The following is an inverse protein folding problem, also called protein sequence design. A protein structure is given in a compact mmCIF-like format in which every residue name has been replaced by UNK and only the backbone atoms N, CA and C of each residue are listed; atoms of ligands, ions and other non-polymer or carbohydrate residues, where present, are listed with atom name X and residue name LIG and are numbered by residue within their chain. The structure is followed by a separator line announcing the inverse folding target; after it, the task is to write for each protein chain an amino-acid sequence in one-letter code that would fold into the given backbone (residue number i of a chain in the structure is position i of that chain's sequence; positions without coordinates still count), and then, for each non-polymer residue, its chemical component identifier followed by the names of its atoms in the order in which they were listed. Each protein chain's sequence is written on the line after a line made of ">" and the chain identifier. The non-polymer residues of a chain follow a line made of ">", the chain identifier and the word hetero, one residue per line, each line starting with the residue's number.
data_IF_688173791183
#
_entry.id   IF_688173791183
#
_cell.length_a   1.000
_cell.length_b   1.000
_cell.length_c   1.000
_cell.angle_alpha   90.00
_cell.angle_beta   90.00
_cell.angle_gamma   90.00
#
_symmetry.space_group_name_H-M   'P 1'
#
loop_
_entity.id
_entity.type
_entity.pdbx_description
1 polymer ?
#
# COMPACT_ATOMS: atom_id res chain seq x y z
N UNK A 1 15.22 -21.02 24.13
CA UNK A 1 15.98 -20.94 22.95
C UNK A 1 15.22 -19.72 22.02
N UNK A 2 14.19 -19.78 21.71
CA UNK A 2 13.54 -18.86 20.49
C UNK A 2 12.51 -18.18 21.72
N UNK A 3 12.72 -16.77 20.74
CA UNK A 3 11.05 -16.09 21.80
C UNK A 3 9.52 -16.06 21.46
N UNK A 4 9.87 -16.22 19.82
CA UNK A 4 8.61 -16.92 18.85
C UNK A 4 8.68 -18.55 18.64
N UNK A 5 7.48 -18.52 18.38
CA UNK A 5 7.45 -20.14 17.28
C UNK A 5 6.48 -20.09 16.35
N UNK A 6 7.01 -20.13 15.49
CA UNK A 6 6.35 -20.32 14.08
C UNK A 6 6.72 -21.93 13.52
N UNK A 7 5.30 -22.68 12.92
CA UNK A 7 5.11 -23.28 12.24
C UNK A 7 4.53 -23.02 10.60
N UNK A 8 5.30 -23.94 9.65
CA UNK A 8 4.88 -23.86 7.95
C UNK A 8 3.08 -24.59 7.99
N UNK A 9 2.55 -24.20 7.47
CA UNK A 9 1.17 -24.91 7.26
C UNK A 9 0.90 -24.71 5.78
N UNK A 10 -0.09 -26.00 4.97
CA UNK A 10 -0.54 -25.94 3.99
C UNK A 10 -1.44 -25.20 3.29
N UNK A 11 -2.69 -24.87 4.41
CA UNK A 11 -3.45 -24.20 4.01
C UNK A 11 -3.81 -23.31 5.84
N UNK A 12 -4.66 -21.94 5.34
CA UNK A 12 -5.13 -21.36 6.06
C UNK A 12 -5.99 -21.59 6.81
N UNK A 13 -6.02 -22.36 8.08
CA UNK A 13 -6.63 -23.24 8.72
C UNK A 13 -6.63 -22.49 10.52
N UNK A 14 -7.69 -22.37 10.95
CA UNK A 14 -8.36 -21.48 12.46
C UNK A 14 -8.04 -22.91 13.39
N UNK A 15 -8.38 -24.11 12.40
CA UNK A 15 -8.48 -25.47 13.30
C UNK A 15 -7.48 -25.61 14.00
N UNK A 16 -6.51 -25.85 12.87
CA UNK A 16 -4.83 -26.26 13.33
C UNK A 16 -4.37 -25.32 13.81
N UNK A 17 -4.49 -24.16 13.60
CA UNK A 17 -3.62 -22.67 14.32
C UNK A 17 -3.90 -23.03 15.65
N UNK A 18 -5.33 -23.25 16.44
CA UNK A 18 -5.34 -23.68 17.51
C UNK A 18 -5.25 -24.31 18.22
N UNK A 19 -5.24 -25.90 17.42
CA UNK A 19 -4.47 -27.06 18.45
C UNK A 19 -2.94 -26.82 18.82
N UNK A 20 -2.19 -25.98 17.35
CA UNK A 20 -0.98 -26.27 17.30
C UNK A 20 -0.97 -25.45 18.95
N UNK A 21 -1.17 -24.20 19.19
CA UNK A 21 -1.43 -22.97 20.30
C UNK A 21 -1.51 -23.90 21.67
N UNK A 22 -2.77 -24.33 21.97
CA UNK A 22 -2.97 -24.97 22.51
C UNK A 22 -1.90 -26.32 23.41
N UNK A 23 -1.35 -26.87 22.78
CA UNK A 23 0.00 -28.02 22.69
C UNK A 23 0.48 -27.08 22.87
N UNK A 24 1.06 -25.93 22.45
CA UNK A 24 2.41 -24.99 23.16
C UNK A 24 2.53 -24.76 24.35
N UNK A 25 0.76 -24.04 24.23
CA UNK A 25 0.89 -23.18 25.32
C UNK A 25 0.75 -24.18 26.43
N UNK A 26 0.14 -25.19 26.56
CA UNK A 26 0.21 -26.20 27.84
C UNK A 26 1.14 -26.38 28.81
N UNK A 27 2.43 -26.72 27.01
CA UNK A 27 3.80 -26.87 28.16
C UNK A 27 5.01 -25.09 28.44
N UNK A 28 4.25 -24.14 27.39
CA UNK A 28 4.64 -23.02 27.75
C UNK A 28 3.97 -22.00 28.19
N UNK A 29 2.86 -21.59 29.35
CA UNK A 29 2.20 -20.76 29.00
C UNK A 29 3.09 -19.24 29.12
N UNK A 30 1.99 -18.56 27.96
CA UNK A 30 2.52 -17.44 27.66
C UNK A 30 3.53 -17.21 25.94
N UNK A 31 3.93 -18.32 26.10
CA UNK A 31 5.23 -18.21 24.67
C UNK A 31 4.03 -17.69 23.59
N UNK A 32 4.72 -16.88 23.00
CA UNK A 32 4.18 -15.73 21.79
C UNK A 32 4.58 -17.02 20.48
N UNK A 33 3.69 -17.06 19.67
CA UNK A 33 3.49 -17.59 18.52
C UNK A 33 3.57 -16.41 17.46
N UNK A 34 3.88 -16.95 16.25
CA UNK A 34 3.99 -16.29 14.88
C UNK A 34 3.41 -17.34 13.54
N UNK A 35 2.56 -16.61 12.53
CA UNK A 35 1.95 -16.77 11.59
C UNK A 35 1.96 -16.67 10.37
N UNK A 36 2.26 -16.95 8.89
CA UNK A 36 2.50 -16.93 7.87
C UNK A 36 1.54 -16.73 7.41
N UNK A 37 0.62 -15.34 6.84
CA UNK A 37 -0.80 -15.39 6.06
C UNK A 37 -0.31 -15.31 5.01
N UNK A 38 -0.29 -16.52 4.12
CA UNK A 38 1.22 -17.12 2.80
C UNK A 38 -0.07 -16.71 1.64
N UNK A 39 0.75 -16.06 1.15
CA UNK A 39 0.09 -15.81 -0.65
C UNK A 39 0.08 -16.75 -1.41
N UNK A 40 0.74 -18.03 -0.74
CA UNK A 40 0.71 -19.07 -2.00
C UNK A 40 -0.24 -20.10 -1.83
N UNK A 41 -1.33 -19.62 -0.32
CA UNK A 41 -2.67 -19.63 -0.02
C UNK A 41 -3.66 -19.63 -1.14
N UNK A 42 -4.20 -20.33 -1.55
CA UNK A 42 -5.42 -19.68 -2.45
C UNK A 42 -6.74 -19.02 -1.53
N UNK A 43 -6.75 -17.74 -0.65
CA UNK A 43 -7.44 -17.48 0.38
C UNK A 43 -9.25 -17.93 0.02
N UNK A 44 -9.64 -17.15 -1.16
CA UNK A 44 -10.81 -17.32 -0.96
C UNK A 44 -11.35 -18.74 -1.75
N UNK A 45 -10.98 -19.71 -2.21
CA UNK A 45 -10.63 -21.14 -2.58
C UNK A 45 -10.74 -22.09 -1.39
N UNK A 46 -10.66 -21.72 0.03
CA UNK A 46 -10.29 -21.73 1.31
C UNK A 46 -11.19 -21.24 2.40
N UNK A 47 -11.61 -20.37 2.55
CA UNK A 47 -12.12 -19.76 3.11
C UNK A 47 -13.14 -18.69 2.65
N UNK A 48 -14.38 -18.16 3.35
CA UNK A 48 -15.69 -17.00 3.24
C UNK A 48 -14.86 -15.55 3.31
N UNK A 49 -15.52 -14.80 2.70
CA UNK A 49 -15.35 -13.32 3.28
C UNK A 49 -15.09 -12.91 4.69
N UNK A 50 -16.02 -13.71 5.49
CA UNK A 50 -16.55 -13.28 6.94
C UNK A 50 -15.23 -13.99 7.26
N UNK A 51 -14.80 -15.07 7.72
CA UNK A 51 -13.62 -15.98 7.86
C UNK A 51 -12.73 -15.20 7.34
N UNK A 52 -11.82 -14.85 6.27
CA UNK A 52 -10.76 -13.88 6.04
C UNK A 52 -10.44 -12.61 6.44
N UNK A 53 -11.87 -11.87 6.77
CA UNK A 53 -12.12 -10.60 7.62
C UNK A 53 -11.25 -11.09 9.13
N UNK A 54 -11.99 -11.95 9.31
CA UNK A 54 -11.26 -11.69 11.33
C UNK A 54 -10.55 -12.81 11.08
N UNK A 55 -10.16 -13.76 10.09
CA UNK A 55 -8.52 -14.66 10.50
C UNK A 55 -7.46 -14.34 11.40
N UNK A 56 -6.78 -13.04 11.29
CA UNK A 56 -6.23 -12.57 11.61
C UNK A 56 -6.14 -12.10 13.45
N UNK A 57 -7.52 -11.32 13.62
CA UNK A 57 -8.12 -11.60 14.96
C UNK A 57 -8.23 -12.59 15.69
N UNK A 58 -8.41 -13.66 15.25
CA UNK A 58 -8.72 -15.05 15.67
C UNK A 58 -7.39 -15.43 16.07
N UNK A 59 -6.69 -15.50 14.81
CA UNK A 59 -5.04 -15.98 15.51
C UNK A 59 -4.78 -15.20 16.48
N UNK A 60 -4.80 -13.75 16.64
CA UNK A 60 -4.37 -12.89 17.86
C UNK A 60 -4.37 -13.60 18.86
N UNK A 61 -5.83 -13.63 19.35
CA UNK A 61 -6.74 -14.28 20.47
C UNK A 61 -6.01 -15.27 20.89
N UNK A 62 -5.54 -16.61 19.60
CA UNK A 62 -4.95 -17.71 20.27
C UNK A 62 -3.50 -17.63 20.31
N UNK A 63 -3.17 -16.12 20.87
CA UNK A 63 -1.22 -16.15 21.19
C UNK A 63 -0.16 -15.97 19.95
N UNK A 64 -0.97 -16.18 18.60
CA UNK A 64 -0.28 -15.78 17.48
C UNK A 64 0.27 -13.66 17.27
N UNK A 65 1.15 -13.54 18.05
CA UNK A 65 1.63 -12.16 18.26
C UNK A 65 2.10 -11.49 17.10
N UNK A 66 2.74 -12.17 16.52
CA UNK A 66 3.42 -11.80 15.05
C UNK A 66 2.63 -12.58 14.16
N UNK A 67 2.31 -11.65 13.33
CA UNK A 67 1.66 -11.83 11.83
C UNK A 67 2.15 -11.37 10.45
N UNK A 68 2.48 -12.49 9.51
CA UNK A 68 2.97 -11.58 8.40
C UNK A 68 2.22 -12.24 6.55
N UNK A 69 2.49 -11.60 6.18
CA UNK A 69 2.83 -12.06 4.82
C UNK A 69 3.78 -11.69 4.08
N UNK A 70 4.33 -13.12 3.74
CA UNK A 70 5.62 -12.90 2.84
C UNK A 70 5.55 -12.48 2.08
N UNK A 71 5.17 -12.86 1.03
CA UNK A 71 5.08 -12.37 -0.45
C UNK A 71 4.14 -11.11 -0.66
N UNK A 72 3.98 -10.10 0.36
CA UNK A 72 3.03 -9.27 -0.22
C UNK A 72 3.56 -8.01 -0.65
N UNK A 73 4.80 -8.00 -1.30
CA UNK A 73 5.60 -6.72 -1.97
C UNK A 73 5.68 -7.34 -3.17
N UNK A 74 5.92 -8.49 -3.26
CA UNK A 74 6.22 -9.57 -4.83
C UNK A 74 4.76 -9.27 -5.67
N UNK A 75 3.86 -9.24 -4.86
CA UNK A 75 2.29 -9.35 -5.49
C UNK A 75 1.80 -7.62 -6.05
N UNK A 76 2.33 -6.87 -5.12
CA UNK A 76 1.59 -5.58 -5.29
C UNK A 76 2.68 -4.86 -6.08
N UNK A 77 3.86 -4.86 -5.98
CA UNK A 77 5.25 -4.73 -7.04
C UNK A 77 4.34 -5.51 -8.60
N UNK A 78 4.61 -6.48 -8.83
CA UNK A 78 4.34 -7.24 -9.83
C UNK A 78 3.25 -6.26 -10.75
N UNK A 79 1.65 -6.73 -10.10
CA UNK A 79 0.55 -6.52 -10.45
C UNK A 79 0.41 -4.59 -10.90
N UNK A 80 0.73 -3.82 -10.08
CA UNK A 80 0.52 -2.64 -10.14
C UNK A 80 1.29 -2.20 -11.56
N UNK A 81 2.70 -2.34 -11.64
CA UNK A 81 3.47 -2.41 -13.08
C UNK A 81 2.67 -2.95 -14.18
N UNK A 82 2.56 -4.03 -13.78
CA UNK A 82 1.64 -4.86 -14.80
C UNK A 82 0.94 -4.17 -15.71
N UNK A 83 -0.23 -3.92 -14.80
CA UNK A 83 -1.42 -2.69 -15.23
C UNK A 83 -1.04 -1.77 -15.75
N UNK A 84 -0.23 -0.95 -15.23
CA UNK A 84 0.23 0.33 -15.97
C UNK A 84 0.77 -0.01 -17.11
N UNK A 85 2.03 -0.79 -16.76
CA UNK A 85 2.86 -1.28 -19.07
C UNK A 85 1.49 -1.40 -19.82
N UNK A 86 0.60 -2.26 -19.31
CA UNK A 86 -0.82 -2.81 -20.15
C UNK A 86 -1.56 -1.49 -20.45
N UNK A 87 -1.84 -0.76 -19.72
CA UNK A 87 -2.77 0.49 -19.70
C UNK A 87 -2.26 1.93 -20.41
N UNK A 88 -1.36 1.89 -20.39
CA UNK A 88 0.30 2.53 -20.88
C UNK A 88 0.47 2.11 -22.14
N UNK A 89 1.13 1.09 -22.83
CA UNK A 89 0.40 0.86 -24.71
C UNK A 89 -0.75 0.88 -24.71
N UNK A 90 -2.20 0.96 -24.18
CA UNK A 90 -3.20 1.01 -25.09
C UNK A 90 -3.67 2.47 -24.87
N UNK A 91 -3.56 3.49 -24.22
CA UNK A 91 -3.47 4.79 -23.62
C UNK A 91 -2.54 5.73 -23.79
N UNK A 92 -1.34 5.49 -23.52
CA UNK A 92 0.07 6.71 -23.02
C UNK A 92 -0.50 7.33 -22.01
N UNK A 93 -0.14 8.48 -22.18
CA UNK A 93 -0.05 9.32 -20.75
C UNK A 93 -1.22 9.49 -20.00
N UNK A 94 -2.68 9.24 -20.90
CA UNK A 94 -3.40 9.19 -19.93
C UNK A 94 -3.84 7.80 -18.88
N UNK A 95 -2.88 6.91 -19.04
CA UNK A 95 -2.82 5.70 -18.19
C UNK A 95 -2.06 5.80 -16.83
N UNK A 96 -0.93 6.67 -17.20
CA UNK A 96 0.04 7.61 -16.26
C UNK A 96 -0.58 8.70 -15.25
N UNK A 97 -1.32 9.40 -16.14
CA UNK A 97 -2.42 10.41 -15.21
C UNK A 97 -3.31 9.82 -14.34
N UNK A 98 -3.44 8.86 -14.49
CA UNK A 98 -5.02 8.00 -13.86
C UNK A 98 -4.28 7.79 -12.99
N UNK A 99 -2.82 7.24 -13.02
CA UNK A 99 -2.10 6.57 -11.39
C UNK A 99 -1.84 8.22 -10.88
N UNK A 100 -1.29 9.23 -11.50
CA UNK A 100 -0.99 10.23 -10.62
C UNK A 100 -2.10 10.67 -10.02
N UNK A 101 -3.56 10.68 -10.38
CA UNK A 101 -4.81 11.08 -9.74
C UNK A 101 -5.12 10.74 -8.39
N UNK A 102 -4.79 9.20 -8.87
CA UNK A 102 -5.36 8.49 -7.37
C UNK A 102 -3.72 9.09 -6.02
N UNK A 103 -2.47 8.95 -6.89
CA UNK A 103 -1.98 9.66 -5.64
C UNK A 103 -2.50 10.80 -5.36
N UNK A 104 -2.55 11.78 -6.09
CA UNK A 104 -3.22 12.80 -5.07
C UNK A 104 -4.36 12.94 -4.55
N UNK A 105 -5.52 12.20 -4.94
CA UNK A 105 -6.41 11.52 -3.85
C UNK A 105 -5.71 10.68 -3.01
N UNK A 106 -4.94 9.72 -2.91
CA UNK A 106 -4.47 9.43 -1.48
C UNK A 106 -3.73 10.12 -0.76
N UNK A 107 -2.80 11.48 -0.90
CA UNK A 107 -2.45 12.26 -0.08
C UNK A 107 -3.77 13.07 0.58
N UNK A 108 -4.47 13.50 -0.38
CA UNK A 108 -5.67 14.39 0.10
C UNK A 108 -6.69 13.73 1.47
N UNK A 109 -7.00 11.83 1.23
CA UNK A 109 -8.05 11.43 1.73
C UNK A 109 -6.96 10.25 2.82
N UNK A 110 -5.72 10.37 2.57
CA UNK A 110 -5.23 9.26 3.74
C UNK A 110 -3.68 9.60 4.10
N UNK A 111 -3.31 10.63 3.58
CA UNK A 111 -1.71 11.29 3.83
C UNK A 111 -0.87 10.86 2.90
N UNK A 112 -1.02 10.00 1.90
CA UNK A 112 0.42 9.51 1.02
C UNK A 112 0.84 11.02 0.42
N UNK A 113 2.42 10.63 1.07
CA UNK A 113 3.15 11.77 0.86
C UNK A 113 4.03 11.56 -0.57
N UNK A 114 4.37 10.22 -1.21
CA UNK A 114 5.29 10.55 -2.12
C UNK A 114 4.63 11.02 -3.26
N UNK A 115 3.66 11.45 -3.59
CA UNK A 115 3.41 12.17 -4.93
C UNK A 115 4.36 13.44 -4.74
N UNK A 116 5.03 13.88 -4.20
CA UNK A 116 5.96 14.71 -3.58
C UNK A 116 7.23 14.25 -3.63
N UNK A 117 7.68 13.67 -5.06
CA UNK A 117 8.56 12.16 -4.87
C UNK A 117 9.77 12.86 -4.17
N UNK A 118 10.20 14.41 -4.65
CA UNK A 118 11.39 14.55 -4.57
C UNK A 118 11.68 15.06 -2.67
N UNK A 119 10.38 15.41 -2.19
CA UNK A 119 10.45 16.22 -0.73
C UNK A 119 10.83 14.33 -0.21
N UNK A 120 10.24 13.43 -0.53
CA UNK A 120 10.17 12.23 -0.18
C UNK A 120 11.34 11.36 -0.07
N UNK A 121 11.98 11.81 -0.84
CA UNK A 121 13.48 10.88 -0.85
C UNK A 121 14.50 12.09 -0.60
N UNK A 122 13.97 13.28 0.24
CA UNK A 122 15.17 13.81 1.11
C UNK A 122 15.59 14.89 0.65
N UNK A 123 15.27 15.29 -0.69
CA UNK A 123 15.96 17.02 -1.12
C UNK A 123 15.88 18.11 -0.10
N UNK A 124 14.93 18.25 0.22
CA UNK A 124 15.22 19.05 1.19
C UNK A 124 15.70 19.05 2.48
N UNK A 125 16.00 17.46 2.92
CA UNK A 125 16.69 17.58 3.81
C UNK A 125 18.69 17.88 3.48
N UNK A 126 18.76 17.08 2.22
CA UNK A 126 19.89 17.57 1.55
C UNK A 126 20.28 18.93 1.61
N UNK A 127 18.96 19.76 0.78
CA UNK A 127 19.48 21.71 1.08
C UNK A 127 20.02 21.78 2.28
N UNK A 128 18.93 21.46 3.84
CA UNK A 128 19.66 22.09 4.46
C UNK A 128 20.75 21.71 5.01
N UNK A 129 21.52 20.33 4.83
CA UNK A 129 23.01 19.79 5.24
C UNK A 129 23.26 21.09 4.13
N UNK A 130 23.31 21.57 3.20
CA UNK A 130 24.10 22.23 2.32
C UNK A 130 24.04 23.72 2.50
N UNK A 131 23.15 24.06 3.20
CA UNK A 131 22.57 25.34 3.57
C UNK A 131 23.64 25.04 4.84
N UNK A 132 23.76 24.85 5.61
CA UNK A 132 24.85 24.67 6.89
C UNK A 132 26.17 24.37 6.82
N UNK A 133 26.45 23.67 5.44
CA UNK A 133 27.87 23.69 5.58
C UNK A 133 28.45 24.98 4.70
N UNK A 134 27.41 25.54 3.76
CA UNK A 134 27.80 26.75 3.27
C UNK A 134 27.28 27.75 4.16
N UNK A 135 27.34 27.82 5.07
CA UNK A 135 26.85 28.98 6.31
C UNK A 135 25.62 29.57 5.72
N UNK A 136 24.61 28.95 5.04
CA UNK A 136 23.77 29.77 4.74
C UNK A 136 23.42 30.35 3.17
N UNK A 137 24.73 30.33 2.75
CA UNK A 137 25.21 31.11 1.89
C UNK A 137 24.98 30.12 0.14
N UNK A 138 24.33 28.82 0.25
CA UNK A 138 24.53 28.12 -0.81
C UNK A 138 23.43 28.81 -2.10
N UNK A 139 23.94 28.57 -3.03
CA UNK A 139 22.87 29.32 -4.23
C UNK A 139 22.77 28.01 -5.36
N UNK A 140 22.75 26.69 -5.44
CA UNK A 140 22.50 25.46 -5.58
C UNK A 140 22.10 24.84 -5.03
N UNK A 141 21.07 24.93 -3.73
CA UNK A 141 20.09 24.17 -3.18
C UNK A 141 18.71 23.64 -4.32
N UNK A 142 18.35 22.46 -4.52
CA UNK A 142 17.89 21.87 -5.64
C UNK A 142 15.80 21.88 -5.22
N UNK A 143 15.45 22.14 -4.18
CA UNK A 143 13.98 22.28 -3.74
C UNK A 143 13.60 23.59 -4.54
N UNK A 144 14.46 24.55 -4.36
CA UNK A 144 14.00 26.16 -4.41
C UNK A 144 13.88 25.97 -6.25
N UNK A 145 12.89 26.50 -6.74
CA UNK A 145 12.97 26.45 -8.48
C UNK A 145 12.76 25.65 -9.31
N UNK A 146 12.39 24.40 -8.36
CA UNK A 146 12.09 22.89 -8.63
C UNK A 146 10.46 23.02 -9.26
N UNK A 147 10.30 21.49 -10.52
CA UNK A 147 8.68 21.87 -11.25
C UNK A 147 8.01 21.38 -9.66
N UNK A 148 8.23 20.45 -8.68
CA UNK A 148 7.60 19.97 -7.65
C UNK A 148 7.03 21.18 -6.79
N UNK A 149 8.35 22.12 -6.54
CA UNK A 149 7.31 23.19 -5.63
C UNK A 149 6.63 23.88 -6.49
N UNK A 150 6.59 23.77 -7.70
CA UNK A 150 6.12 25.00 -8.63
C UNK A 150 4.37 24.46 -8.74
N UNK A 151 4.20 22.88 -9.08
CA UNK A 151 3.12 22.14 -9.80
C UNK A 151 2.31 21.38 -8.80
N UNK A 152 3.00 20.84 -7.75
CA UNK A 152 2.22 20.19 -6.79
C UNK A 152 2.10 20.62 -5.29
N UNK A 153 1.41 22.28 -5.32
CA UNK A 153 0.94 23.05 -4.61
C UNK A 153 -0.35 22.86 -4.58
N UNK A 154 -1.29 23.11 -2.91
CA UNK A 154 -2.62 22.69 -3.04
C UNK A 154 -3.62 23.80 -3.64
N UNK A 155 -3.12 25.20 -4.37
CA UNK A 155 -3.80 25.48 -5.21
C UNK A 155 -3.96 25.65 -6.60
N UNK A 156 -3.50 25.12 -6.96
CA UNK A 156 -3.53 24.83 -8.27
C UNK A 156 -4.28 23.91 -8.77
N UNK A 157 -5.55 24.48 -9.26
CA UNK A 157 -6.94 23.99 -9.50
C UNK A 157 -6.95 22.93 -10.68
N UNK A 158 -7.63 21.73 -10.66
CA UNK A 158 -7.98 20.48 -11.45
C UNK A 158 -8.38 21.57 -13.15
N UNK A 159 -7.50 21.35 -13.93
CA UNK A 159 -8.24 22.02 -15.45
C UNK A 159 -9.40 20.54 -15.67
N UNK A 160 -10.60 21.18 -15.43
CA UNK A 160 -11.47 20.03 -15.61
C UNK A 160 -11.38 19.66 -17.36
N UNK A 161 -11.51 18.18 -16.91
CA UNK A 161 -11.57 17.17 -18.32
C UNK A 161 -12.76 18.17 -19.06
N UNK A 162 -12.29 18.58 -20.36
CA UNK A 162 -13.37 18.90 -21.50
C UNK A 162 -14.05 17.48 -21.72
N UNK A 163 -15.54 17.14 -21.78
CA UNK A 163 -16.25 15.77 -22.34
C UNK A 163 -15.26 15.76 -23.84
N UNK A 164 -15.00 14.46 -23.37
CA UNK A 164 -14.95 13.80 -24.75
C UNK A 164 -16.02 13.68 -25.81
N UNK A 165 -16.13 13.85 -26.83
CA UNK A 165 -17.67 14.28 -27.82
C UNK A 165 -18.21 12.59 -27.90
N UNK A 166 -17.24 11.43 -27.68
CA UNK A 166 -17.79 10.61 -27.51
C UNK A 166 -18.04 9.34 -27.01
N UNK A 167 -18.66 10.09 -25.63
CA UNK A 167 -19.18 9.02 -24.61
C UNK A 167 -20.78 9.00 -25.16
N UNK A 168 -21.01 7.37 -24.68
CA UNK A 168 -22.63 7.03 -25.20
C UNK A 168 -23.43 7.85 -24.21
N UNK A 169 -24.20 8.58 -24.33
CA UNK A 169 -25.25 9.09 -23.30
C UNK A 169 -25.98 7.85 -22.47
N UNK A 170 -25.33 7.95 -20.88
CA UNK A 170 -26.12 6.59 -20.26
C UNK A 170 -27.83 7.17 -20.15
N UNK A 171 -29.14 6.72 -20.30
CA UNK A 171 -30.35 7.00 -20.47
C UNK A 171 -30.44 7.85 -18.59
N UNK A 172 -31.52 8.59 -18.48
CA UNK A 172 -32.14 8.76 -17.55
C UNK A 172 -32.80 7.54 -16.61
N UNK A 173 -32.77 7.44 -15.79
CA UNK A 173 -33.96 6.80 -14.70
C UNK A 173 -35.31 7.57 -14.42
N UNK A 174 -36.25 6.69 -15.33
CA UNK A 174 -37.84 7.67 -15.40
C UNK A 174 -38.16 7.37 -13.71
N UNK A 175 -38.15 8.35 -12.98
CA UNK A 175 -39.46 7.71 -11.85
C UNK A 175 -40.56 7.51 -12.34
N UNK A 176 -40.83 6.35 -11.75
CA UNK A 176 -42.33 5.87 -10.99
C UNK A 176 -42.22 3.91 -10.92
#
# INVERSE_FOLDING_TARGET
>A
YADLLWWETSEPNLEEARQFAEAVLAEHPGKMLAYNCSPSFNWKKKLDDTSIARFQTELAAMGYKFQFITLAGFHSLNLSMFELARAYRLKGMAAYSKLQEREFAAERDFGYEAVKHQQFVGTGYFDMVTQVIAGGNSSTTALAGSTEAEQFRVEDGIVPAEASPDEPSTPSPRAA
#
